data_IF_964232647994
#
_entry.id   IF_964232647994
#
_cell.length_a   1.000
_cell.length_b   1.000
_cell.length_c   1.000
_cell.angle_alpha   90.00
_cell.angle_beta   90.00
_cell.angle_gamma   90.00
#
_symmetry.space_group_name_H-M   'P 1'
#
loop_
_entity.id
_entity.type
_entity.pdbx_description
1 polymer ?
#
# COMPACT_ATOMS: atom_id res chain seq x y z
N UNK A 1 4.89 -28.56 -14.85
CA UNK A 1 4.72 -28.76 -13.32
C UNK A 1 5.61 -27.62 -12.88
N UNK A 2 6.46 -27.39 -13.22
CA UNK A 2 7.64 -26.95 -11.91
C UNK A 2 6.86 -25.45 -11.68
N UNK A 3 5.97 -24.57 -12.59
CA UNK A 3 5.43 -23.42 -12.63
C UNK A 3 4.08 -23.10 -11.89
N UNK A 4 3.69 -24.64 -11.59
CA UNK A 4 1.98 -24.75 -10.79
C UNK A 4 2.57 -24.76 -9.19
N UNK A 5 3.50 -25.06 -8.84
CA UNK A 5 3.99 -24.69 -7.51
C UNK A 5 4.11 -23.59 -7.27
N UNK A 6 4.59 -22.57 -8.36
CA UNK A 6 5.49 -21.10 -7.95
C UNK A 6 4.25 -20.36 -8.03
N UNK A 7 3.34 -20.48 -8.68
CA UNK A 7 2.18 -20.22 -9.05
C UNK A 7 1.08 -20.51 -7.43
N UNK A 8 0.93 -21.49 -7.15
CA UNK A 8 0.21 -22.17 -5.85
C UNK A 8 0.63 -21.00 -4.86
N UNK A 9 2.45 -21.03 -4.48
CA UNK A 9 3.33 -20.25 -3.47
C UNK A 9 2.32 -19.17 -3.36
N UNK A 10 2.80 -18.47 -4.87
CA UNK A 10 1.91 -16.76 -4.80
C UNK A 10 0.48 -16.44 -4.41
N UNK A 11 -0.11 -17.32 -4.95
CA UNK A 11 -1.07 -17.45 -4.91
C UNK A 11 -2.08 -17.66 -2.95
N UNK A 12 -1.19 -18.81 -2.62
CA UNK A 12 -1.35 -18.92 -0.95
C UNK A 12 -0.71 -18.09 -0.26
N UNK A 13 0.84 -16.97 -0.86
CA UNK A 13 0.80 -16.16 0.06
C UNK A 13 0.25 -14.49 -0.10
N UNK A 14 -0.13 -14.08 -1.33
CA UNK A 14 -1.38 -13.07 -1.91
C UNK A 14 -2.17 -12.99 -0.37
N UNK A 15 -2.78 -14.44 -0.48
CA UNK A 15 -4.04 -14.66 0.38
C UNK A 15 -4.11 -14.43 1.30
N UNK A 16 -2.72 -15.34 2.35
CA UNK A 16 -2.39 -14.81 3.98
C UNK A 16 -1.72 -13.65 3.93
N UNK A 17 -1.64 -12.79 2.80
CA UNK A 17 -1.30 -11.39 3.17
C UNK A 17 -2.49 -10.50 3.27
N UNK A 18 -3.23 -10.49 2.17
CA UNK A 18 -4.27 -9.73 1.69
C UNK A 18 -5.62 -10.16 1.90
N UNK A 19 -6.03 -11.28 2.28
CA UNK A 19 -7.24 -11.85 2.62
C UNK A 19 -7.50 -12.28 1.14
N UNK A 20 -7.36 -12.20 0.31
CA UNK A 20 -7.43 -12.32 -0.98
C UNK A 20 -6.52 -12.09 -2.34
N UNK A 21 -6.36 -13.45 -2.85
CA UNK A 21 -5.23 -13.06 -3.92
C UNK A 21 -4.95 -12.54 -5.25
N UNK A 22 -6.51 -12.19 -5.12
CA UNK A 22 -7.18 -10.65 -6.43
C UNK A 22 -6.78 -9.53 -6.58
N UNK A 23 -6.51 -8.92 -4.88
CA UNK A 23 -6.57 -7.87 -4.36
C UNK A 23 -5.53 -7.15 -5.16
N UNK A 24 -4.48 -7.49 -5.49
CA UNK A 24 -3.25 -6.83 -6.21
C UNK A 24 -4.13 -6.27 -7.57
N UNK A 25 -4.42 -7.06 -8.47
CA UNK A 25 -4.94 -7.22 -9.52
C UNK A 25 -5.91 -5.63 -9.54
N UNK A 26 -6.56 -5.86 -8.71
CA UNK A 26 -7.56 -4.11 -8.29
C UNK A 26 -6.94 -2.93 -7.97
N UNK A 27 -6.12 -3.54 -7.01
CA UNK A 27 -4.69 -2.24 -6.39
C UNK A 27 -3.98 -1.54 -7.75
N UNK A 28 -3.42 -2.04 -8.94
CA UNK A 28 -3.00 -1.99 -10.28
C UNK A 28 -3.72 -1.01 -10.41
N UNK A 29 -5.07 -0.96 -10.33
CA UNK A 29 -5.87 -0.38 -11.13
C UNK A 29 -5.69 0.97 -10.89
N UNK A 30 -5.46 1.31 -9.59
CA UNK A 30 -5.34 2.90 -9.11
C UNK A 30 -4.23 2.80 -9.16
N UNK A 31 -3.97 3.98 -10.27
CA UNK A 31 -2.34 4.54 -10.61
C UNK A 31 -1.76 5.39 -9.32
N UNK A 32 -0.80 4.86 -8.70
CA UNK A 32 -0.25 5.26 -7.72
C UNK A 32 0.88 6.62 -8.29
N UNK A 33 1.64 7.84 -7.99
CA UNK A 33 2.73 7.78 -8.63
C UNK A 33 3.79 7.74 -9.39
N UNK A 34 3.85 7.39 -10.27
CA UNK A 34 4.99 6.54 -10.77
C UNK A 34 6.55 6.71 -10.24
N UNK A 35 6.52 8.14 -9.95
CA UNK A 35 7.88 8.56 -9.25
C UNK A 35 7.87 7.80 -7.96
N UNK A 36 7.12 7.51 -7.41
CA UNK A 36 7.16 6.75 -6.45
C UNK A 36 7.63 4.61 -6.55
N UNK A 37 7.49 4.64 -7.88
CA UNK A 37 7.50 3.38 -8.10
C UNK A 37 9.31 3.03 -8.61
N UNK A 38 10.10 3.94 -9.03
CA UNK A 38 11.20 3.58 -9.65
C UNK A 38 12.21 3.32 -8.34
N UNK A 39 12.03 3.59 -7.23
CA UNK A 39 13.05 2.84 -5.88
C UNK A 39 12.64 1.51 -5.96
N UNK A 40 11.35 1.00 -5.26
CA UNK A 40 10.55 -0.12 -5.26
C UNK A 40 11.11 -0.91 -6.60
N UNK A 41 10.68 -1.41 -7.68
CA UNK A 41 11.54 -1.87 -8.95
C UNK A 41 12.88 -1.95 -8.30
N UNK A 42 13.95 -1.24 -8.04
CA UNK A 42 15.24 -0.74 -8.38
C UNK A 42 15.25 -2.44 -7.07
N UNK A 43 15.06 -2.04 -5.70
CA UNK A 43 15.46 -2.60 -4.82
C UNK A 43 14.69 -3.87 -4.81
N UNK A 44 13.58 -4.47 -5.50
CA UNK A 44 12.89 -5.32 -5.81
C UNK A 44 13.87 -6.47 -7.10
N UNK A 45 14.46 -6.05 -8.27
CA UNK A 45 15.38 -6.46 -8.90
C UNK A 45 16.63 -6.60 -8.34
N UNK A 46 17.25 -5.76 -6.83
CA UNK A 46 18.75 -6.49 -6.60
C UNK A 46 17.70 -7.48 -5.27
N UNK A 47 17.14 -7.65 -4.18
CA UNK A 47 16.86 -8.42 -3.71
C UNK A 47 16.50 -9.87 -4.59
N UNK A 48 15.92 -9.62 -6.00
CA UNK A 48 15.70 -10.93 -6.48
C UNK A 48 17.03 -11.58 -7.38
N UNK A 49 18.19 -10.33 -7.41
CA UNK A 49 19.62 -10.82 -7.59
C UNK A 49 20.46 -11.22 -6.30
N UNK A 50 20.01 -10.70 -5.52
CA UNK A 50 20.84 -11.19 -3.52
C UNK A 50 20.04 -12.89 -4.00
N UNK A 51 18.54 -12.95 -3.56
CA UNK A 51 18.27 -14.48 -3.88
C UNK A 51 18.59 -15.54 -4.86
N UNK A 52 18.62 -15.45 -5.76
CA UNK A 52 19.75 -15.77 -7.00
C UNK A 52 21.20 -15.99 -6.59
N UNK A 53 21.33 -15.29 -6.37
CA UNK A 53 22.95 -15.19 -5.79
C UNK A 53 23.37 -16.48 -4.50
N UNK A 54 22.38 -16.01 -3.30
CA UNK A 54 22.52 -17.52 -2.39
C UNK A 54 22.04 -18.74 -2.86
N UNK A 55 20.73 -18.70 -3.63
CA UNK A 55 20.59 -19.75 -4.27
C UNK A 55 21.61 -21.09 -4.77
N UNK A 56 22.26 -19.78 -5.94
CA UNK A 56 23.64 -20.52 -6.78
C UNK A 56 24.89 -20.64 -5.63
N UNK A 57 25.29 -20.09 -4.55
CA UNK A 57 26.27 -20.14 -3.51
C UNK A 57 26.38 -21.46 -2.84
N UNK A 58 24.70 -21.88 -2.42
CA UNK A 58 24.82 -22.75 -1.35
C UNK A 58 24.42 -24.09 -2.02
N UNK A 59 23.59 -23.83 -3.91
CA UNK A 59 23.62 -25.10 -4.59
C UNK A 59 23.86 -26.30 -5.02
N UNK A 60 24.95 -26.29 -4.65
CA UNK A 60 25.80 -27.51 -3.93
C UNK A 60 25.50 -28.47 -2.53
N UNK A 61 25.41 -27.43 -2.06
CA UNK A 61 25.10 -28.07 -0.35
C UNK A 61 23.24 -28.31 -0.07
N UNK A 62 22.36 -27.92 -0.71
CA UNK A 62 21.23 -28.27 -1.11
C UNK A 62 20.94 -29.46 -1.82
N UNK A 63 21.70 -29.77 -3.28
CA UNK A 63 21.55 -31.03 -4.09
C UNK A 63 21.65 -31.96 -3.24
N UNK A 64 22.84 -31.90 -2.33
CA UNK A 64 23.54 -33.11 -1.33
C UNK A 64 22.23 -33.59 -0.54
N UNK A 65 21.38 -32.71 -0.02
CA UNK A 65 20.54 -33.48 1.36
C UNK A 65 19.04 -34.22 0.15
N UNK A 66 18.57 -33.01 -1.23
CA UNK A 66 18.01 -33.97 -1.67
C UNK A 66 17.44 -33.47 -3.41
N UNK A 67 17.99 -34.10 -4.13
CA UNK A 67 18.29 -33.65 -5.61
C UNK A 67 17.13 -33.18 -6.72
N UNK A 68 15.88 -34.24 -5.96
CA UNK A 68 15.09 -33.96 -6.77
C UNK A 68 13.81 -32.93 -6.49
N UNK A 69 13.73 -32.51 -5.14
CA UNK A 69 13.10 -31.59 -4.12
C UNK A 69 13.81 -30.61 -4.55
N UNK A 70 14.97 -29.86 -4.29
CA UNK A 70 15.68 -28.82 -5.28
C UNK A 70 15.31 -28.29 -6.10
N UNK A 71 15.38 -29.16 -7.51
CA UNK A 71 14.89 -28.75 -8.61
C UNK A 71 13.54 -27.96 -8.80
N UNK A 72 12.46 -28.30 -7.97
CA UNK A 72 11.82 -28.26 -7.74
C UNK A 72 11.07 -26.61 -6.82
N UNK A 73 12.32 -26.51 -5.58
CA UNK A 73 11.97 -25.42 -4.67
C UNK A 73 12.71 -24.31 -5.05
N UNK A 74 13.90 -24.47 -6.24
CA UNK A 74 14.63 -23.25 -6.57
C UNK A 74 13.48 -22.00 -7.07
N UNK A 75 12.50 -22.55 -8.45
CA UNK A 75 11.93 -21.42 -8.39
C UNK A 75 10.71 -20.60 -7.99
N UNK A 76 10.35 -21.60 -7.27
CA UNK A 76 9.60 -20.96 -5.51
C UNK A 76 9.95 -20.31 -5.02
N UNK A 77 11.14 -20.71 -4.55
CA UNK A 77 12.06 -19.86 -3.32
C UNK A 77 12.25 -18.38 -3.82
N UNK A 78 12.65 -18.53 -5.64
CA UNK A 78 12.96 -17.04 -6.20
C UNK A 78 11.51 -16.32 -6.11
N UNK A 79 10.36 -16.70 -6.56
CA UNK A 79 9.39 -15.77 -6.62
C UNK A 79 8.56 -15.47 -5.34
N UNK A 80 8.94 -16.49 -4.42
CA UNK A 80 8.24 -16.19 -3.35
C UNK A 80 9.17 -14.95 -2.58
N UNK A 81 10.40 -14.89 -2.39
CA UNK A 81 11.25 -13.81 -2.18
C UNK A 81 11.32 -12.42 -2.75
N UNK A 82 11.23 -12.51 -4.26
CA UNK A 82 11.02 -11.39 -5.15
C UNK A 82 9.68 -11.04 -4.71
N UNK A 83 8.53 -11.52 -4.20
CA UNK A 83 7.21 -11.24 -4.38
C UNK A 83 7.62 -10.30 -2.45
N UNK A 84 7.66 -10.77 -1.85
CA UNK A 84 7.88 -10.89 0.06
C UNK A 84 8.67 -9.45 -0.83
N UNK A 85 9.59 -9.15 -1.21
CA UNK A 85 11.02 -7.83 -1.16
C UNK A 85 10.03 -6.95 -1.43
N UNK A 86 9.21 -6.78 -2.63
CA UNK A 86 8.93 -6.01 -3.12
C UNK A 86 7.91 -5.56 -2.30
N UNK A 87 6.88 -6.78 -1.67
CA UNK A 87 5.50 -6.21 -0.97
C UNK A 87 6.05 -4.99 0.21
N UNK A 88 7.59 -5.65 1.00
CA UNK A 88 7.71 -5.18 2.17
C UNK A 88 8.65 -3.89 2.19
N UNK A 89 9.05 -3.56 1.31
CA UNK A 89 9.77 -2.78 0.31
C UNK A 89 8.33 -1.10 -0.18
N UNK A 90 7.85 -1.82 -0.43
CA UNK A 90 6.25 -1.11 -0.86
C UNK A 90 6.10 -0.68 -0.09
N UNK A 91 5.74 -1.40 1.19
CA UNK A 91 5.13 -0.88 2.15
C UNK A 91 5.72 -0.17 3.24
N UNK A 92 6.98 -0.22 3.17
CA UNK A 92 8.03 0.99 3.94
C UNK A 92 7.84 2.10 3.12
N UNK A 93 8.10 1.80 2.00
CA UNK A 93 8.35 3.32 1.05
C UNK A 93 6.85 3.65 0.98
N UNK A 94 5.83 3.19 0.92
CA UNK A 94 4.51 3.88 1.05
C UNK A 94 4.18 4.95 2.02
N UNK A 95 4.39 4.27 3.01
CA UNK A 95 4.00 4.44 5.09
C UNK A 95 5.58 5.91 5.42
N UNK A 96 6.84 5.33 4.54
CA UNK A 96 7.15 6.48 4.75
C UNK A 96 6.67 8.14 3.95
N UNK A 97 6.84 7.40 2.20
CA UNK A 97 6.22 9.40 1.56
C UNK A 97 4.45 9.56 2.34
N UNK A 98 4.14 8.72 2.68
CA UNK A 98 2.87 9.72 3.80
C UNK A 98 3.17 9.99 4.64
N UNK A 99 4.43 9.71 5.75
CA UNK A 99 4.46 10.09 6.73
C UNK A 99 5.84 11.80 6.10
N UNK A 100 5.82 11.44 5.31
CA UNK A 100 6.90 12.86 4.91
C UNK A 100 6.35 14.02 4.71
N UNK A 101 4.79 13.16 3.46
CA UNK A 101 3.87 14.64 2.72
C UNK A 101 3.20 14.73 3.96
N UNK A 102 2.72 14.16 4.93
CA UNK A 102 2.30 14.61 6.32
C UNK A 102 3.12 15.46 6.58
N UNK A 103 4.19 15.54 7.33
CA UNK A 103 4.94 16.41 8.19
C UNK A 103 5.16 17.37 6.95
N UNK A 104 5.23 17.31 6.09
CA UNK A 104 5.41 18.64 4.93
C UNK A 104 4.71 19.46 4.96
N UNK A 105 3.23 18.39 4.62
CA UNK A 105 1.80 19.49 4.62
C UNK A 105 1.66 20.28 5.39
N UNK A 106 2.04 20.07 7.10
CA UNK A 106 1.68 20.61 8.32
C UNK A 106 0.43 21.10 8.54
N UNK A 107 -0.46 19.80 8.61
CA UNK A 107 -1.97 20.21 9.14
C UNK A 107 -1.95 20.60 10.45
N UNK A 108 -2.95 21.69 10.54
CA UNK A 108 -3.61 21.80 12.20
C UNK A 108 -4.20 20.41 12.68
N UNK A 109 -4.89 19.67 12.17
CA UNK A 109 -5.54 18.19 12.16
C UNK A 109 -5.35 17.32 11.36
N UNK A 110 -5.00 16.21 11.71
CA UNK A 110 -4.40 15.31 11.07
C UNK A 110 -5.06 13.47 11.22
N UNK A 111 -5.84 12.94 10.98
CA UNK A 111 -5.84 11.38 11.11
C UNK A 111 -5.54 10.27 9.53
N UNK A 112 -4.56 9.83 10.06
CA UNK A 112 -4.23 9.13 8.28
C UNK A 112 -4.38 7.58 8.85
N UNK A 113 -4.97 6.74 8.52
CA UNK A 113 -4.74 5.26 8.73
C UNK A 113 -3.35 4.56 7.92
N UNK A 114 -2.85 3.63 8.28
CA UNK A 114 -1.98 3.19 8.04
C UNK A 114 -1.70 2.06 6.94
N UNK A 115 -1.05 2.39 5.72
CA UNK A 115 -0.83 2.18 4.37
C UNK A 115 -1.61 0.47 4.21
N UNK A 116 -0.98 -0.05 4.99
CA UNK A 116 -1.51 -1.13 5.16
C UNK A 116 -3.25 -1.97 5.60
N UNK A 117 -3.52 -1.20 6.51
CA UNK A 117 -4.98 -1.02 6.67
C UNK A 117 -5.58 -0.09 5.55
N UNK A 118 -5.31 0.99 5.12
CA UNK A 118 -6.11 1.60 3.94
C UNK A 118 -5.77 0.72 2.38
N UNK A 119 -5.00 -0.46 2.42
CA UNK A 119 -5.33 -0.90 1.13
C UNK A 119 -6.14 -1.97 1.32
N UNK A 120 -5.81 -3.07 2.68
CA UNK A 120 -6.61 -4.04 2.99
C UNK A 120 -8.40 -4.26 2.77
N UNK A 121 -8.44 -2.49 3.25
CA UNK A 121 -9.94 -2.10 3.26
C UNK A 121 -10.40 -1.17 1.75
N UNK A 122 -9.60 -1.33 1.15
CA UNK A 122 -9.95 -0.79 -0.45
C UNK A 122 -10.45 -2.33 -0.79
N UNK A 123 -11.76 -1.86 -1.84
CA UNK A 123 -12.40 -1.06 -2.31
C UNK A 123 -13.54 -0.30 -1.75
N UNK A 124 -14.14 -0.83 -0.24
CA UNK A 124 -14.73 -1.06 0.51
C UNK A 124 -14.93 0.44 1.59
N UNK A 125 -13.69 1.00 1.50
CA UNK A 125 -13.89 2.46 1.54
C UNK A 125 -14.74 4.05 0.93
N UNK A 126 -15.76 3.42 1.59
CA UNK A 126 -17.07 4.27 1.01
C UNK A 126 -16.73 6.34 1.47
N UNK A 127 -17.24 6.73 0.72
CA UNK A 127 -16.79 8.53 1.11
C UNK A 127 -16.96 8.78 2.49
N UNK A 128 -17.19 7.81 3.43
CA UNK A 128 -17.17 8.16 4.78
C UNK A 128 -16.19 7.74 5.53
N UNK A 129 -15.21 6.86 4.75
CA UNK A 129 -14.06 6.36 5.97
C UNK A 129 -12.37 6.60 5.14
N UNK A 130 -12.05 7.54 4.86
CA UNK A 130 -11.41 8.03 3.61
C UNK A 130 -9.76 7.89 4.38
N UNK A 131 -8.98 6.83 3.55
CA UNK A 131 -7.36 6.63 3.72
C UNK A 131 -6.55 7.62 4.82
N UNK A 132 -6.87 9.18 4.71
CA UNK A 132 -6.86 9.74 5.95
C UNK A 132 -7.25 11.56 5.57
N UNK A 133 -7.55 11.97 6.48
CA UNK A 133 -8.16 13.48 6.60
C UNK A 133 -7.15 14.01 7.24
N UNK A 134 -7.19 15.67 6.35
CA UNK A 134 -6.45 16.57 7.16
C UNK A 134 -7.55 17.98 7.20
N UNK A 135 -6.94 18.96 8.04
CA UNK A 135 -7.77 20.08 8.05
C UNK A 135 -6.33 21.12 8.19
N UNK A 136 -6.25 22.50 7.23
CA UNK A 136 -5.51 23.26 7.32
C UNK A 136 -5.48 24.66 6.78
N UNK A 137 -5.44 25.84 7.90
CA UNK A 137 -6.38 27.24 7.63
C UNK A 137 -7.86 27.07 7.81
N UNK A 138 -8.39 25.86 8.34
CA UNK A 138 -10.15 25.49 8.71
C UNK A 138 -10.27 25.41 6.75
N UNK A 139 -9.72 24.93 5.97
CA UNK A 139 -9.95 24.16 4.93
C UNK A 139 -9.56 22.19 5.10
N UNK A 140 -10.71 21.71 4.46
CA UNK A 140 -10.90 20.39 4.67
C UNK A 140 -9.94 19.64 3.65
N UNK A 141 -8.82 18.34 3.69
CA UNK A 141 -8.20 17.84 2.82
C UNK A 141 -8.38 15.92 3.17
N UNK A 142 -8.67 15.88 1.80
CA UNK A 142 -8.36 13.86 1.98
C UNK A 142 -7.32 13.56 1.37
N UNK A 143 -6.41 12.50 1.61
CA UNK A 143 -5.37 11.74 1.41
C UNK A 143 -5.78 11.21 -0.28
N UNK A 144 -4.86 11.44 -0.83
CA UNK A 144 -4.97 11.04 -2.72
C UNK A 144 -3.87 9.98 -2.62
N UNK A 145 -3.54 8.91 -3.27
CA UNK A 145 -2.89 7.95 -3.25
C UNK A 145 -2.25 8.25 -4.63
N UNK A 146 -3.19 8.63 -5.65
CA UNK A 146 -2.37 9.30 -7.08
C UNK A 146 -1.38 10.90 -7.01
N UNK A 147 -1.37 11.70 -5.59
CA UNK A 147 -0.80 12.80 -5.89
C UNK A 147 -0.15 12.25 -4.44
N UNK A 148 0.18 11.15 -3.76
CA UNK A 148 0.67 10.71 -2.72
C UNK A 148 0.80 12.36 -2.23
N UNK A 149 -0.44 12.45 -1.33
CA UNK A 149 -0.67 13.77 -0.67
C UNK A 149 -2.20 14.27 -0.22
N UNK A 150 -2.62 14.90 0.27
CA UNK A 150 -3.88 16.05 0.71
C UNK A 150 -4.18 16.53 -0.53
N UNK A 151 -5.58 16.86 -1.15
CA UNK A 151 -6.46 17.40 -1.67
C UNK A 151 -7.16 17.77 -1.36
N UNK A 152 -7.78 19.53 -1.69
CA UNK A 152 -8.55 19.97 -0.92
C UNK A 152 -10.29 19.20 -1.43
N UNK A 153 -10.91 19.18 -0.21
CA UNK A 153 -12.62 19.04 -0.73
C UNK A 153 -13.44 20.07 -0.39
N UNK A 154 -14.38 19.70 -1.37
CA UNK A 154 -15.70 20.97 -0.73
C UNK A 154 -16.35 20.58 0.92
N UNK A 155 -16.96 21.36 1.02
CA UNK A 155 -17.34 21.74 2.36
C UNK A 155 -19.04 20.57 2.01
N UNK A 156 -19.69 20.19 0.91
CA UNK A 156 -20.20 18.93 1.14
C UNK A 156 -19.57 17.64 1.30
N UNK A 157 -18.44 17.36 0.61
CA UNK A 157 -17.90 16.17 0.98
C UNK A 157 -17.40 15.74 2.99
N UNK A 158 -16.91 17.44 2.68
CA UNK A 158 -16.15 17.89 4.22
C UNK A 158 -17.10 16.85 5.66
N UNK A 159 -18.32 17.55 5.29
CA UNK A 159 -19.46 16.93 6.50
C UNK A 159 -19.25 15.57 6.92
N UNK A 160 -19.31 14.44 5.81
CA UNK A 160 -19.05 12.96 6.18
C UNK A 160 -17.63 12.54 6.44
N UNK A 161 -16.43 13.27 6.24
CA UNK A 161 -15.13 12.76 6.45
C UNK A 161 -14.50 13.41 7.12
N UNK A 162 -14.61 14.52 7.89
CA UNK A 162 -13.95 15.72 8.64
C UNK A 162 -14.95 15.33 9.72
N UNK A 163 -14.13 15.33 10.93
CA UNK A 163 -14.42 14.43 12.45
C UNK A 163 -15.13 15.80 13.06
N UNK A 164 -16.35 15.89 13.68
CA UNK A 164 -17.16 16.58 13.78
C UNK A 164 -16.76 18.06 14.75
N UNK A 165 -15.54 17.53 15.78
CA UNK A 165 -14.77 18.10 16.77
C UNK A 165 -13.93 19.28 15.93
N UNK A 166 -13.44 19.02 14.59
CA UNK A 166 -12.47 19.73 13.57
C UNK A 166 -13.45 20.63 12.98
N UNK A 167 -14.84 20.18 12.63
CA UNK A 167 -15.48 21.20 12.03
C UNK A 167 -16.01 22.56 13.11
N UNK A 168 -16.24 21.72 14.40
CA UNK A 168 -17.36 22.85 15.18
C UNK A 168 -15.97 24.12 15.44
N UNK A 169 -14.35 23.80 15.66
CA UNK A 169 -13.55 24.67 15.48
C UNK A 169 -13.11 25.55 14.45
N UNK A 170 -13.46 25.01 13.50
CA UNK A 170 -13.35 25.82 11.98
C UNK A 170 -14.37 26.42 11.78
N UNK A 171 -15.72 26.40 12.28
CA UNK A 171 -17.07 26.89 11.64
C UNK A 171 -17.29 26.31 10.42
N UNK A 172 -17.21 25.37 10.05
CA UNK A 172 -17.42 24.48 9.18
C UNK A 172 -19.11 23.81 8.86
N UNK A 173 -19.61 23.90 8.15
CA UNK A 173 -20.99 23.05 8.60
C UNK A 173 -20.84 21.50 9.11
N UNK A 174 -22.21 21.43 9.66
CA UNK A 174 -22.41 20.47 10.57
C UNK A 174 -23.04 19.35 9.63
N UNK A 175 -23.79 20.08 9.47
CA UNK A 175 -24.78 18.93 8.54
C UNK A 175 -25.43 19.03 7.02
N UNK A 176 -25.83 18.36 5.93
CA UNK A 176 -26.36 18.92 4.75
C UNK A 176 -27.55 20.19 4.91
N UNK A 177 -27.78 20.51 5.46
CA UNK A 177 -28.49 21.51 5.87
C UNK A 177 -28.18 22.83 5.87
N UNK A 178 -27.01 22.48 6.63
CA UNK A 178 -25.54 24.07 6.65
C UNK A 178 -25.34 24.50 5.40
N UNK A 179 -25.45 23.74 4.29
CA UNK A 179 -24.76 24.52 3.00
C UNK A 179 -26.17 24.68 2.28
N UNK A 180 -27.00 24.69 3.04
CA UNK A 180 -28.52 25.46 1.64
C UNK A 180 -28.68 26.63 2.16
N UNK A 181 -27.88 27.36 3.15
CA UNK A 181 -28.09 29.24 3.80
C UNK A 181 -27.21 29.97 2.97
#
# INVERSE_FOLDING_TARGET
MRWIFAIVAYGLITFILWGDPFKIVYGWRHPFNTAAWAPIIVVAIVGLGLARYAIRKYDDSFRSISPGYWSLLQPTMVVLSGVTWIWFVSLIGLTYAQSFAIAKFNPDYVRAEPIRVSILNAPYVQFGDPHGVAVKDCKPYIWSFRQMGFVEVGDGLAINIIPEEWRKKCGMPLTGNDLRK
#
